data_IF_056299231841
#
_entry.id   IF_056299231841
#
_cell.length_a   1.000
_cell.length_b   1.000
_cell.length_c   1.000
_cell.angle_alpha   90.00
_cell.angle_beta   90.00
_cell.angle_gamma   90.00
#
_symmetry.space_group_name_H-M   'P 1'
#
loop_
_entity.id
_entity.type
_entity.pdbx_description
1 polymer ?
#
# COMPACT_ATOMS: atom_id res chain seq x y z
N UNK A 1 9.39 -28.67 14.33
CA UNK A 1 9.51 -27.48 13.06
C UNK A 1 10.31 -27.62 11.63
N UNK A 2 9.53 -26.72 11.02
CA UNK A 2 10.20 -27.05 9.23
C UNK A 2 11.04 -25.58 9.18
N UNK A 3 12.23 -25.64 9.72
CA UNK A 3 13.49 -24.53 9.13
C UNK A 3 14.34 -25.32 7.74
N UNK A 4 13.85 -23.89 6.87
CA UNK A 4 14.78 -24.25 5.78
C UNK A 4 16.05 -23.77 5.48
N UNK A 5 16.13 -24.92 4.71
CA UNK A 5 17.68 -24.55 4.83
C UNK A 5 18.49 -23.61 3.38
N UNK A 6 19.94 -23.22 3.39
CA UNK A 6 20.25 -22.18 2.07
C UNK A 6 20.01 -23.28 0.65
N UNK A 7 20.12 -24.25 1.09
CA UNK A 7 20.58 -25.65 -0.39
C UNK A 7 19.16 -25.68 -0.85
N UNK A 8 18.24 -25.76 0.31
CA UNK A 8 16.83 -26.17 -0.50
C UNK A 8 15.69 -25.44 -0.39
N UNK A 9 16.21 -24.04 -0.36
CA UNK A 9 14.99 -23.04 -0.67
C UNK A 9 14.58 -22.94 -1.90
N UNK A 10 15.51 -23.07 -2.98
CA UNK A 10 14.89 -22.51 -4.55
C UNK A 10 13.78 -24.25 -4.49
N UNK A 11 13.76 -24.91 -4.29
CA UNK A 11 13.06 -26.24 -4.58
C UNK A 11 11.29 -26.13 -3.37
N UNK A 12 12.27 -25.76 -2.15
CA UNK A 12 10.89 -25.32 -1.05
C UNK A 12 9.85 -23.96 -1.83
N UNK A 13 10.80 -23.12 -2.34
CA UNK A 13 9.73 -22.13 -3.18
C UNK A 13 8.86 -22.18 -4.29
N UNK A 14 9.27 -23.46 -5.37
CA UNK A 14 9.34 -23.76 -6.60
C UNK A 14 7.39 -24.70 -6.13
N UNK A 15 7.93 -25.96 -4.89
CA UNK A 15 7.25 -26.85 -4.63
C UNK A 15 6.13 -26.63 -3.69
N UNK A 16 6.43 -25.65 -2.88
CA UNK A 16 5.33 -25.42 -1.87
C UNK A 16 5.02 -24.39 -1.80
N UNK A 17 5.83 -23.00 -1.67
CA UNK A 17 5.17 -22.00 -1.54
C UNK A 17 3.98 -20.97 -2.68
N UNK A 18 5.28 -21.43 -4.37
CA UNK A 18 4.40 -21.08 -5.27
C UNK A 18 3.43 -22.46 -5.87
N UNK A 19 3.21 -23.23 -4.92
CA UNK A 19 2.26 -24.37 -5.36
C UNK A 19 1.00 -24.01 -5.45
N UNK A 20 -0.02 -23.98 -6.67
CA UNK A 20 -1.11 -23.60 -6.69
C UNK A 20 -2.36 -24.66 -5.69
N UNK A 21 -1.70 -25.65 -5.51
CA UNK A 21 -2.29 -26.88 -4.69
C UNK A 21 -2.33 -26.33 -3.00
N UNK A 22 -1.56 -25.09 -2.47
CA UNK A 22 -1.10 -24.93 -1.17
C UNK A 22 -2.97 -24.25 -0.98
N UNK A 23 -2.92 -24.99 0.35
CA UNK A 23 -4.87 -24.15 0.93
C UNK A 23 -4.14 -23.54 2.03
N UNK A 24 -3.24 -23.26 2.89
CA UNK A 24 -3.03 -22.93 3.85
C UNK A 24 -1.81 -21.65 3.83
N UNK A 25 -1.63 -20.47 4.19
CA UNK A 25 -0.68 -19.60 4.53
C UNK A 25 0.46 -20.07 5.13
N UNK A 26 1.22 -19.66 4.74
CA UNK A 26 2.47 -20.16 5.20
C UNK A 26 3.52 -18.63 5.97
N UNK A 27 3.63 -18.81 7.02
CA UNK A 27 4.63 -17.98 7.72
C UNK A 27 5.59 -18.11 8.29
N UNK A 28 6.65 -17.10 6.93
CA UNK A 28 7.97 -16.75 7.92
C UNK A 28 8.40 -16.30 9.18
N UNK A 29 9.04 -17.31 9.40
CA UNK A 29 10.03 -16.35 11.18
C UNK A 29 11.48 -16.31 10.65
N UNK A 30 11.84 -15.11 10.69
CA UNK A 30 13.33 -14.92 10.31
C UNK A 30 13.81 -14.87 11.49
N UNK A 31 15.51 -14.71 11.82
CA UNK A 31 16.54 -14.35 12.83
C UNK A 31 16.58 -13.12 12.55
N UNK A 32 17.19 -12.07 13.59
CA UNK A 32 17.69 -10.96 13.38
C UNK A 32 19.08 -11.11 13.31
N UNK A 33 19.62 -10.20 12.66
CA UNK A 33 21.01 -9.91 12.17
C UNK A 33 21.68 -10.11 13.52
N UNK A 34 23.29 -11.00 13.47
CA UNK A 34 24.45 -11.75 14.95
C UNK A 34 23.18 -11.96 15.82
N UNK A 35 21.90 -12.59 15.58
CA UNK A 35 21.44 -14.05 16.75
C UNK A 35 21.30 -15.29 16.02
N UNK A 36 21.05 -16.00 16.72
CA UNK A 36 20.94 -17.20 16.27
C UNK A 36 19.03 -17.66 16.09
N UNK A 37 18.34 -17.09 17.56
CA UNK A 37 17.12 -17.26 17.77
C UNK A 37 16.14 -16.25 17.03
N UNK A 38 14.75 -16.26 16.76
CA UNK A 38 14.50 -15.12 16.37
C UNK A 38 13.66 -14.47 17.55
N UNK A 39 12.66 -13.12 17.11
CA UNK A 39 12.42 -12.55 18.10
C UNK A 39 10.83 -13.49 18.66
N UNK A 40 10.17 -14.15 17.66
CA UNK A 40 9.19 -14.80 17.98
C UNK A 40 9.54 -16.33 17.64
N UNK A 41 9.09 -17.10 18.76
CA UNK A 41 9.48 -19.03 19.00
C UNK A 41 8.24 -19.10 18.08
N UNK A 42 8.73 -19.87 16.35
CA UNK A 42 7.94 -20.24 15.45
C UNK A 42 7.24 -21.59 16.06
N UNK A 43 7.72 -22.29 17.21
CA UNK A 43 6.87 -23.44 17.00
C UNK A 43 5.63 -23.27 18.14
N UNK A 44 5.71 -22.15 19.30
CA UNK A 44 4.49 -21.80 19.81
C UNK A 44 3.91 -20.94 18.91
N UNK A 45 4.07 -20.47 18.08
CA UNK A 45 3.40 -19.16 16.92
C UNK A 45 2.42 -20.42 16.47
N UNK A 46 3.44 -21.43 15.42
CA UNK A 46 2.44 -22.92 14.75
C UNK A 46 1.67 -23.47 16.19
N UNK A 47 1.67 -23.34 17.38
CA UNK A 47 0.61 -24.15 17.80
C UNK A 47 -0.61 -22.78 18.28
N UNK A 48 -0.47 -21.83 18.29
CA UNK A 48 -1.48 -20.63 18.24
C UNK A 48 -2.12 -20.30 16.89
N UNK A 49 -1.68 -20.91 16.11
CA UNK A 49 -2.35 -20.72 14.93
C UNK A 49 -3.28 -22.24 14.01
N UNK A 50 -3.39 -23.23 15.45
CA UNK A 50 -4.47 -23.89 15.51
C UNK A 50 -4.25 -24.71 14.15
N UNK A 51 -2.87 -25.19 13.42
CA UNK A 51 -2.81 -25.64 11.94
C UNK A 51 -3.38 -25.05 10.58
N UNK A 52 -3.71 -24.11 10.80
CA UNK A 52 -4.18 -22.97 10.18
C UNK A 52 -3.59 -22.41 9.13
N UNK A 53 -2.15 -22.17 9.46
CA UNK A 53 -1.05 -22.18 8.67
C UNK A 53 0.30 -22.70 9.08
N UNK A 54 1.25 -22.62 8.00
CA UNK A 54 1.90 -23.62 8.10
C UNK A 54 2.91 -22.60 8.65
N UNK A 55 4.28 -22.68 9.73
CA UNK A 55 4.81 -22.22 10.22
C UNK A 55 6.36 -22.33 9.57
N UNK A 56 7.23 -21.53 9.06
CA UNK A 56 8.56 -21.89 8.62
C UNK A 56 9.76 -20.40 9.38
N UNK A 57 10.66 -21.73 9.43
CA UNK A 57 11.91 -21.10 10.39
C UNK A 57 13.24 -20.62 9.20
N UNK A 58 13.72 -19.23 8.53
CA UNK A 58 14.82 -18.99 8.09
C UNK A 58 15.65 -18.53 8.66
N UNK A 59 17.06 -19.11 8.56
CA UNK A 59 17.84 -17.74 9.06
C UNK A 59 18.66 -16.99 8.51
N UNK A 60 18.80 -15.59 8.96
CA UNK A 60 18.59 -14.42 8.41
C UNK A 60 20.33 -14.78 7.14
N UNK A 61 20.57 -14.43 6.09
CA UNK A 61 22.00 -14.63 5.47
C UNK A 61 21.46 -15.38 4.41
N UNK A 62 22.54 -16.80 4.41
CA UNK A 62 22.76 -17.45 3.28
C UNK A 62 21.13 -17.73 2.63
N UNK A 63 20.54 -18.48 3.72
CA UNK A 63 18.65 -18.75 3.31
C UNK A 63 17.67 -17.88 3.16
N UNK A 64 17.32 -16.23 3.40
CA UNK A 64 17.23 -15.50 2.82
C UNK A 64 17.57 -14.49 1.85
N UNK A 65 18.78 -15.00 1.54
CA UNK A 65 19.67 -14.85 0.19
C UNK A 65 19.14 -15.29 -0.95
N UNK A 66 19.33 -16.70 -0.71
CA UNK A 66 18.44 -17.54 -2.23
C UNK A 66 16.73 -17.63 -1.90
N UNK A 67 16.26 -16.88 -0.51
CA UNK A 67 15.11 -16.56 -0.79
C UNK A 67 14.58 -15.55 -1.97
N UNK A 68 15.03 -14.52 -1.91
CA UNK A 68 15.09 -13.31 -2.46
C UNK A 68 15.50 -13.14 -4.20
N UNK A 69 16.32 -14.61 -4.37
CA UNK A 69 16.69 -15.11 -5.41
C UNK A 69 15.70 -15.55 -6.25
N UNK A 70 15.14 -16.57 -5.40
CA UNK A 70 13.91 -17.47 -5.98
C UNK A 70 12.74 -16.55 -6.11
N UNK A 71 12.16 -15.63 -5.72
CA UNK A 71 11.41 -14.64 -5.38
C UNK A 71 11.11 -13.95 -6.05
N UNK A 72 9.79 -13.22 -6.79
CA UNK A 72 10.30 -12.12 -7.44
C UNK A 72 10.11 -10.78 -6.40
N UNK A 73 10.37 -9.79 -6.64
CA UNK A 73 11.12 -8.25 -5.98
C UNK A 73 10.01 -7.98 -4.60
N UNK A 74 10.97 -7.70 -3.75
CA UNK A 74 10.22 -7.74 -2.55
C UNK A 74 8.94 -8.47 -1.76
N UNK A 75 8.64 -9.74 -2.33
CA UNK A 75 8.10 -10.66 -2.11
C UNK A 75 9.54 -11.71 -0.75
N UNK A 76 10.17 -11.15 -0.80
CA UNK A 76 10.96 -12.01 0.43
C UNK A 76 10.71 -11.40 1.39
N UNK A 77 12.14 -11.57 2.83
CA UNK A 77 11.72 -11.68 4.28
C UNK A 77 13.22 -12.04 4.37
N UNK A 78 13.54 -11.50 5.69
CA UNK A 78 14.52 -11.69 6.18
C UNK A 78 14.98 -11.04 7.60
N UNK A 79 15.65 -10.83 8.45
CA UNK A 79 16.53 -9.50 9.12
C UNK A 79 15.68 -9.43 10.55
N UNK A 80 15.03 -10.55 10.78
CA UNK A 80 13.91 -10.84 12.05
C UNK A 80 12.56 -10.12 11.66
N UNK A 81 12.32 -10.01 10.35
CA UNK A 81 10.76 -9.60 9.64
C UNK A 81 10.45 -11.02 10.29
N UNK A 82 8.92 -10.71 9.62
CA UNK A 82 8.11 -11.85 9.43
C UNK A 82 7.36 -11.86 8.51
N UNK A 83 6.52 -12.92 7.55
CA UNK A 83 6.12 -12.47 6.41
C UNK A 83 4.82 -13.47 6.28
N UNK A 84 3.70 -13.16 5.38
CA UNK A 84 2.80 -13.92 5.66
C UNK A 84 2.49 -14.40 3.71
N UNK A 85 2.51 -15.17 3.27
CA UNK A 85 2.01 -15.76 2.02
C UNK A 85 0.82 -16.43 2.07
N UNK A 86 -0.14 -15.86 1.32
CA UNK A 86 -1.19 -16.29 1.25
C UNK A 86 -1.63 -17.40 0.42
N UNK A 87 -2.18 -18.28 0.49
CA UNK A 87 -2.51 -19.29 -0.84
C UNK A 87 -2.54 -18.45 -2.32
N UNK A 88 -2.30 -19.03 -3.49
CA UNK A 88 -2.42 -18.13 -4.58
C UNK A 88 -1.26 -17.83 -5.24
N UNK A 89 -0.19 -17.46 -4.16
CA UNK A 89 0.67 -17.20 -4.63
C UNK A 89 1.39 -17.32 -5.56
N UNK A 90 1.82 -16.26 -6.66
CA UNK A 90 2.32 -16.42 -8.11
C UNK A 90 3.30 -15.01 -7.88
N UNK A 91 3.76 -15.71 -9.22
CA UNK A 91 5.39 -14.22 -9.21
C UNK A 91 4.83 -12.98 -10.11
N UNK A 92 3.57 -12.75 -10.00
CA UNK A 92 3.49 -11.38 -10.30
C UNK A 92 2.11 -10.74 -9.32
N UNK A 93 2.02 -11.52 -8.24
CA UNK A 93 1.16 -11.57 -7.11
C UNK A 93 1.98 -10.33 -6.74
N UNK A 94 1.17 -9.13 -5.82
CA UNK A 94 0.85 -7.82 -5.51
C UNK A 94 2.04 -8.12 -3.83
N UNK A 95 2.93 -7.70 -3.68
CA UNK A 95 3.94 -7.86 -2.42
C UNK A 95 3.12 -7.43 -1.20
N UNK A 96 2.60 -6.60 -1.26
CA UNK A 96 1.09 -5.85 -0.43
C UNK A 96 -0.14 -6.47 0.27
N UNK A 97 -0.15 -7.44 -0.38
CA UNK A 97 -1.68 -8.67 -0.64
C UNK A 97 -0.39 -9.65 0.51
N UNK A 98 0.69 -10.06 0.50
CA UNK A 98 1.84 -11.15 0.66
C UNK A 98 2.17 -10.07 2.31
N UNK A 99 1.42 -9.81 3.77
CA UNK A 99 1.78 -9.05 3.98
C UNK A 99 3.29 -9.10 5.12
N UNK A 100 4.03 -7.98 5.18
CA UNK A 100 5.60 -7.97 5.69
C UNK A 100 5.19 -7.24 6.71
N UNK A 101 5.64 -7.68 8.11
CA UNK A 101 5.58 -7.15 9.24
C UNK A 101 6.97 -7.23 9.95
N UNK A 102 7.60 -6.21 9.85
CA UNK A 102 9.05 -5.43 10.71
C UNK A 102 8.95 -6.00 12.21
N UNK A 103 9.97 -6.71 12.84
CA UNK A 103 10.28 -6.77 14.11
C UNK A 103 11.65 -6.30 14.68
N UNK A 104 11.54 -5.30 15.34
CA UNK A 104 13.21 -4.60 15.73
C UNK A 104 13.48 -5.10 16.77
N UNK A 105 12.66 -5.70 17.83
CA UNK A 105 12.77 -5.98 19.21
C UNK A 105 11.33 -6.33 19.69
N UNK A 106 11.19 -7.02 21.21
CA UNK A 106 10.91 -7.32 22.21
C UNK A 106 9.06 -6.82 21.65
N UNK A 107 9.04 -5.38 22.24
CA UNK A 107 8.01 -4.55 21.95
C UNK A 107 7.24 -4.84 20.70
N UNK A 108 7.73 -5.21 19.44
CA UNK A 108 7.17 -5.22 18.31
C UNK A 108 6.75 -6.78 17.87
N UNK A 109 7.56 -7.79 18.96
CA UNK A 109 7.44 -9.30 18.37
C UNK A 109 5.87 -9.44 19.02
N UNK A 110 5.59 -9.18 20.30
CA UNK A 110 4.59 -8.87 20.54
C UNK A 110 2.83 -8.21 19.56
N UNK A 111 3.22 -7.04 19.41
CA UNK A 111 2.03 -6.74 18.51
C UNK A 111 2.58 -7.44 16.97
N UNK A 112 3.49 -8.00 16.39
CA UNK A 112 3.60 -8.99 15.44
C UNK A 112 2.87 -10.25 15.58
N UNK A 113 2.97 -11.17 16.63
CA UNK A 113 2.22 -11.91 17.31
C UNK A 113 0.53 -12.06 17.26
N UNK A 114 0.11 -10.85 17.32
CA UNK A 114 -1.04 -10.56 17.53
C UNK A 114 -1.51 -10.25 16.40
N UNK A 115 -0.78 -9.30 15.35
CA UNK A 115 -1.02 -9.33 14.04
C UNK A 115 -1.46 -10.23 13.22
N UNK A 116 -0.41 -11.15 13.48
CA UNK A 116 -0.10 -12.91 12.28
C UNK A 116 -1.67 -13.41 13.16
N UNK A 117 -1.68 -13.65 14.42
CA UNK A 117 -3.36 -14.79 14.80
C UNK A 117 -4.17 -14.00 14.09
N UNK A 118 -4.56 -13.00 14.74
CA UNK A 118 -5.95 -12.37 13.89
C UNK A 118 -6.35 -12.38 12.37
N UNK A 119 -4.91 -11.97 11.24
CA UNK A 119 -5.00 -12.36 10.61
C UNK A 119 -5.28 -13.39 10.05
N UNK A 120 -5.04 -14.87 10.50
CA UNK A 120 -5.42 -15.95 10.28
C UNK A 120 -6.35 -16.58 10.65
N UNK A 121 -6.78 -16.40 12.24
CA UNK A 121 -7.59 -16.78 12.92
C UNK A 121 -8.92 -15.86 12.54
N UNK A 122 -8.82 -14.52 12.68
CA UNK A 122 -9.79 -13.47 12.53
C UNK A 122 -9.76 -12.52 14.09
N UNK A 123 -10.48 -11.84 14.16
CA UNK A 123 -10.57 -10.72 15.08
C UNK A 123 -10.85 -11.50 16.16
N UNK A 124 -11.75 -12.50 16.73
CA UNK A 124 -11.81 -12.94 18.02
C UNK A 124 -10.75 -13.81 18.44
N UNK A 125 -9.70 -13.89 17.67
CA UNK A 125 -8.63 -15.04 17.97
C UNK A 125 -7.79 -13.84 18.86
N UNK A 126 -7.58 -15.24 20.19
CA UNK A 126 -6.81 -14.49 21.22
C UNK A 126 -4.99 -15.33 21.48
N UNK A 127 -3.88 -14.58 21.84
CA UNK A 127 -2.64 -14.94 21.83
C UNK A 127 -2.68 -16.49 22.87
N UNK A 128 -2.01 -17.65 22.56
CA UNK A 128 -1.71 -18.57 23.41
C UNK A 128 -0.75 -17.90 24.78
N UNK A 129 -0.99 -17.91 26.39
CA UNK A 129 -0.48 -17.31 27.28
C UNK A 129 0.80 -17.57 27.28
N UNK A 130 1.44 -18.75 26.64
CA UNK A 130 3.02 -19.17 26.38
C UNK A 130 3.31 -18.77 25.56
N UNK A 131 2.96 -18.40 24.42
CA UNK A 131 3.31 -17.41 22.94
C UNK A 131 3.77 -16.25 23.85
N UNK A 132 2.50 -15.68 24.87
CA UNK A 132 2.61 -14.12 25.50
C UNK A 132 3.88 -14.44 26.08
N UNK A 133 4.28 -15.44 27.01
CA UNK A 133 5.43 -15.22 28.13
C UNK A 133 6.85 -15.34 27.31
N UNK A 134 7.08 -15.97 26.43
CA UNK A 134 8.30 -16.32 25.39
C UNK A 134 8.09 -15.15 24.63
N UNK A 135 7.53 -14.25 24.11
CA UNK A 135 7.82 -12.96 23.94
C UNK A 135 8.36 -12.05 25.13
N UNK A 136 8.02 -12.30 26.47
CA UNK A 136 8.76 -11.59 27.40
C UNK A 136 10.15 -11.85 28.09
N UNK A 137 11.13 -12.68 27.48
CA UNK A 137 11.88 -13.40 27.84
C UNK A 137 13.15 -13.03 27.25
N UNK A 138 13.71 -12.34 27.14
CA UNK A 138 15.09 -12.03 26.68
C UNK A 138 16.06 -10.66 26.77
N UNK A 139 16.19 -10.81 28.33
CA UNK A 139 17.27 -9.71 28.39
C UNK A 139 19.11 -10.02 27.31
N UNK A 140 19.23 -9.46 26.60
CA UNK A 140 20.92 -9.82 26.17
C UNK A 140 21.14 -10.06 27.16
N UNK A 141 21.50 -11.39 27.31
CA UNK A 141 22.81 -12.02 28.10
C UNK A 141 24.23 -11.80 27.03
N UNK A 142 25.25 -10.82 27.54
CA UNK A 142 26.69 -10.94 26.94
C UNK A 142 26.68 -12.06 26.59
N UNK A 143 27.30 -12.29 25.68
CA UNK A 143 28.27 -13.92 25.23
C UNK A 143 29.72 -13.18 25.49
N UNK A 144 29.69 -14.17 26.76
CA UNK A 144 31.57 -14.69 27.10
C UNK A 144 32.00 -15.16 26.05
N UNK A 145 33.27 -14.94 25.62
CA UNK A 145 34.00 -15.54 24.59
C UNK A 145 34.46 -16.73 25.27
N UNK A 146 34.06 -17.98 24.91
CA UNK A 146 34.52 -18.84 25.18
C UNK A 146 36.04 -18.89 24.46
N UNK A 147 37.18 -18.69 25.46
CA UNK A 147 38.57 -19.41 25.44
C UNK A 147 38.62 -21.06 24.92
N UNK A 148 39.13 -20.74 23.84
CA UNK A 148 39.69 -22.00 23.12
C UNK A 148 40.92 -22.36 23.08
N UNK A 149 41.10 -23.64 24.13
CA UNK A 149 42.39 -24.11 24.07
C UNK A 149 43.10 -24.84 23.59
N UNK A 150 43.94 -24.59 22.92
CA UNK A 150 45.09 -25.43 21.76
C UNK A 150 45.13 -25.53 19.93
N UNK A 151 46.09 -24.45 19.92
CA UNK A 151 47.46 -25.16 19.08
C UNK A 151 47.12 -24.39 17.94
N UNK A 152 48.52 -23.66 17.04
CA UNK A 152 48.69 -23.50 16.31
C UNK A 152 48.59 -22.56 14.88
N UNK A 153 49.14 -21.49 15.07
CA UNK A 153 49.11 -20.30 14.01
C UNK A 153 48.04 -19.16 13.60
N UNK A 154 48.58 -18.58 14.81
CA UNK A 154 47.71 -17.07 15.28
C UNK A 154 48.64 -16.20 14.18
N UNK A 155 47.69 -14.91 13.58
CA UNK A 155 47.98 -13.73 13.27
C UNK A 155 49.05 -12.60 13.93
N UNK A 156 49.89 -12.61 13.31
CA UNK A 156 51.35 -11.16 14.35
C UNK A 156 50.76 -10.62 14.85
N UNK A 157 51.15 -10.67 16.26
CA UNK A 157 50.31 -9.54 17.69
C UNK A 157 49.78 -8.02 16.62
N UNK A 158 50.48 -7.76 15.86
CA UNK A 158 50.68 -6.37 14.82
C UNK A 158 48.85 -6.20 14.31
N UNK A 159 48.64 -7.62 13.61
CA UNK A 159 47.55 -7.49 12.91
C UNK A 159 46.45 -7.87 13.49
N UNK A 160 46.31 -8.36 15.10
CA UNK A 160 45.34 -8.95 16.35
C UNK A 160 45.38 -6.99 16.87
N UNK A 161 46.20 -6.32 16.58
CA UNK A 161 46.05 -4.74 17.12
C UNK A 161 45.47 -4.15 16.11
N UNK A 162 46.05 -3.92 14.66
CA UNK A 162 45.29 -3.30 13.82
C UNK A 162 44.03 -3.79 13.63
N UNK A 163 43.32 -4.59 13.40
CA UNK A 163 42.08 -5.45 13.75
C UNK A 163 40.93 -4.52 14.89
N UNK A 164 41.90 -4.59 16.32
CA UNK A 164 41.32 -4.17 17.29
C UNK A 164 40.91 -2.52 17.96
N UNK A 165 41.78 -2.35 16.78
CA UNK A 165 41.83 -0.59 16.40
C UNK A 165 40.67 -0.33 15.69
N UNK A 166 40.94 -1.08 14.61
CA UNK A 166 39.63 -0.99 13.05
C UNK A 166 38.21 -1.24 14.20
N UNK A 167 37.75 -2.00 14.88
CA UNK A 167 36.78 -2.85 15.71
C UNK A 167 36.54 -1.68 16.49
N UNK A 168 37.54 -1.17 17.12
CA UNK A 168 37.22 0.11 17.59
C UNK A 168 36.58 1.80 16.99
N UNK A 169 37.44 1.77 16.33
CA UNK A 169 37.15 2.64 15.31
C UNK A 169 35.33 2.82 14.39
N UNK A 170 35.29 1.72 14.53
CA UNK A 170 34.04 1.23 13.42
C UNK A 170 33.25 1.22 14.64
N UNK A 171 33.24 0.99 16.04
CA UNK A 171 31.99 0.97 16.89
C UNK A 171 31.50 2.24 17.38
N UNK A 172 32.49 2.95 17.52
CA UNK A 172 32.78 4.63 17.23
C UNK A 172 31.69 5.44 16.33
N UNK A 173 31.81 4.88 15.25
CA UNK A 173 31.52 5.00 13.91
C UNK A 173 29.94 5.03 14.45
N UNK A 174 29.55 3.55 14.52
CA UNK A 174 28.28 2.82 14.36
C UNK A 174 27.39 3.50 15.69
N UNK A 175 28.20 4.08 16.52
CA UNK A 175 28.34 4.97 17.88
C UNK A 175 27.03 6.14 17.83
N UNK A 176 27.89 7.27 16.63
CA UNK A 176 27.62 8.38 16.33
C UNK A 176 26.58 8.21 15.04
N UNK A 177 26.59 7.28 14.87
CA UNK A 177 25.63 6.80 13.88
C UNK A 177 24.38 6.89 14.49
N UNK A 178 23.97 5.65 15.14
CA UNK A 178 22.80 5.78 15.99
C UNK A 178 22.11 6.75 16.96
N UNK A 179 23.68 7.52 17.08
CA UNK A 179 22.33 8.94 17.56
C UNK A 179 22.29 9.55 17.02
N UNK A 180 22.69 9.76 15.85
CA UNK A 180 21.82 10.87 14.60
C UNK A 180 20.99 10.35 14.34
N UNK A 181 20.67 8.77 14.03
CA UNK A 181 19.71 8.13 13.83
C UNK A 181 18.63 8.75 14.80
N UNK A 182 18.39 8.63 15.80
CA UNK A 182 17.49 8.79 17.16
C UNK A 182 17.30 10.53 16.87
N UNK A 183 18.31 11.29 16.41
CA UNK A 183 18.06 13.11 16.03
C UNK A 183 17.17 12.77 14.74
N UNK A 184 17.31 12.42 13.97
CA UNK A 184 16.23 12.42 12.75
C UNK A 184 15.12 11.92 12.87
N UNK A 185 15.23 10.77 14.10
CA UNK A 185 13.23 10.18 13.90
C UNK A 185 12.84 11.37 15.41
N UNK A 186 13.22 11.88 16.19
CA UNK A 186 12.98 13.12 16.59
C UNK A 186 12.30 14.13 15.76
N UNK A 187 13.16 14.45 14.99
CA UNK A 187 12.96 15.79 14.35
C UNK A 187 11.94 15.12 12.94
N UNK A 188 11.95 14.24 12.98
CA UNK A 188 10.86 13.62 11.64
C UNK A 188 9.34 13.73 12.56
N UNK A 189 9.11 12.74 13.51
CA UNK A 189 8.46 13.04 14.27
C UNK A 189 7.97 14.66 15.21
N UNK A 190 8.87 15.19 15.73
CA UNK A 190 8.58 16.71 15.41
C UNK A 190 7.82 17.91 14.26
N UNK A 191 8.38 17.06 13.14
CA UNK A 191 7.79 17.63 11.72
C UNK A 191 6.64 17.08 11.36
N UNK A 192 6.45 15.90 11.81
CA UNK A 192 4.71 15.47 11.50
C UNK A 192 3.69 16.24 12.48
N UNK A 193 3.99 15.99 13.77
CA UNK A 193 2.88 17.19 14.45
C UNK A 193 3.46 18.29 14.27
N UNK A 194 4.04 19.49 13.46
CA UNK A 194 3.91 20.46 13.08
C UNK A 194 3.07 20.42 11.52
N UNK A 195 3.17 19.81 11.34
CA UNK A 195 2.56 19.39 9.55
C UNK A 195 0.96 19.09 10.14
N UNK A 196 0.71 18.31 10.92
CA UNK A 196 -0.94 17.71 11.37
C UNK A 196 -1.40 19.12 12.42
N UNK A 197 -0.25 19.76 12.46
CA UNK A 197 -0.99 21.45 13.24
C UNK A 197 -1.12 22.06 12.26
N UNK A 198 -0.07 22.63 11.08
CA UNK A 198 -0.82 23.17 10.01
C UNK A 198 -2.21 22.52 9.36
N UNK A 199 -2.02 21.26 9.27
CA UNK A 199 -3.33 20.59 8.34
C UNK A 199 -4.21 20.97 9.14
N UNK A 200 -4.50 20.38 10.51
CA UNK A 200 -5.22 20.83 11.12
C UNK A 200 -6.39 22.61 11.29
N UNK A 201 -4.98 23.13 11.52
CA UNK A 201 -5.55 24.44 11.42
C UNK A 201 -5.97 25.51 9.79
N UNK A 202 -5.55 24.97 8.44
CA UNK A 202 -5.70 25.22 7.66
C UNK A 202 -7.50 24.67 7.42
N UNK A 203 -7.87 23.24 7.91
CA UNK A 203 -8.97 22.25 7.37
C UNK A 203 -10.07 23.25 8.73
N UNK A 204 -9.45 23.75 9.57
CA UNK A 204 -10.23 24.58 10.59
C UNK A 204 -11.14 26.09 9.89
N UNK A 205 -9.63 26.40 8.85
CA UNK A 205 -10.36 27.82 8.60
C UNK A 205 -10.81 27.75 7.16
N UNK A 206 -10.72 26.38 6.26
CA UNK A 206 -11.17 26.29 5.08
C UNK A 206 -13.00 25.65 5.44
N UNK A 207 -13.20 25.32 6.73
CA UNK A 207 -14.22 24.26 7.07
C UNK A 207 -15.60 25.04 6.45
N UNK A 208 -15.79 26.47 6.18
CA UNK A 208 -16.94 26.96 5.96
C UNK A 208 -16.92 27.71 4.47
N UNK A 209 -16.22 27.67 3.81
CA UNK A 209 -16.03 28.65 2.36
C UNK A 209 -16.12 27.47 1.72
N UNK A 210 -15.21 26.14 1.59
CA UNK A 210 -14.86 25.24 0.71
C UNK A 210 -14.96 24.35 0.55
N UNK A 211 -16.90 23.46 0.90
CA UNK A 211 -17.42 22.75 0.88
C UNK A 211 -17.70 22.57 -0.68
N UNK A 212 -17.32 21.65 -1.59
CA UNK A 212 -17.98 21.61 -3.13
C UNK A 212 -19.23 21.02 -3.37
N UNK A 213 -20.12 20.50 -1.78
CA UNK A 213 -21.41 19.67 -2.32
C UNK A 213 -22.39 20.66 -1.64
N UNK A 214 -21.84 22.17 -1.06
CA UNK A 214 -23.10 22.95 -0.85
C UNK A 214 -23.67 23.61 -1.94
N UNK A 215 -23.09 23.46 -3.29
CA UNK A 215 -23.78 24.34 -4.35
C UNK A 215 -22.90 23.85 -5.94
N UNK A 216 -23.77 23.77 -6.92
CA UNK A 216 -23.13 23.69 -8.27
C UNK A 216 -21.81 24.58 -8.75
N UNK A 217 -22.15 25.86 -7.89
CA UNK A 217 -21.11 27.08 -8.25
C UNK A 217 -19.90 26.26 -7.45
N UNK A 218 -20.00 25.53 -6.54
CA UNK A 218 -18.32 25.22 -5.06
C UNK A 218 -18.11 24.08 -6.04
N UNK A 219 -19.35 23.46 -6.47
CA UNK A 219 -18.52 22.06 -6.83
C UNK A 219 -17.56 22.66 -8.11
N UNK A 220 -18.28 23.21 -8.86
CA UNK A 220 -17.07 23.85 -10.61
C UNK A 220 -15.97 24.58 -10.13
N UNK A 221 -16.04 25.25 -8.97
CA UNK A 221 -14.80 26.01 -8.15
C UNK A 221 -13.72 24.74 -7.51
N UNK A 222 -14.67 23.93 -7.15
CA UNK A 222 -13.67 22.19 -6.55
C UNK A 222 -12.96 21.89 -7.83
N UNK A 223 -13.53 21.66 -9.15
CA UNK A 223 -12.88 21.42 -10.53
C UNK A 223 -12.07 21.93 -11.09
N UNK A 224 -11.97 23.46 -10.61
CA UNK A 224 -10.72 24.23 -11.30
C UNK A 224 -9.71 24.50 -10.21
N UNK A 225 -10.22 24.11 -8.85
CA UNK A 225 -9.02 24.13 -8.19
C UNK A 225 -8.12 22.53 -7.93
N UNK A 226 -9.54 21.54 -8.62
CA UNK A 226 -8.56 20.06 -8.61
C UNK A 226 -7.40 20.28 -10.15
N UNK A 227 -8.15 20.86 -11.14
CA UNK A 227 -7.37 21.15 -12.47
C UNK A 227 -6.05 21.89 -12.48
N UNK A 228 -6.19 23.10 -11.53
CA UNK A 228 -4.83 23.56 -10.73
C UNK A 228 -3.59 22.93 -10.43
N UNK A 229 -3.97 21.92 -9.01
CA UNK A 229 -3.00 21.36 -8.42
C UNK A 229 -2.69 20.21 -9.33
N UNK A 230 -3.28 19.62 -10.22
CA UNK A 230 -3.10 18.09 -11.05
C UNK A 230 -2.42 18.12 -12.36
N UNK A 231 -2.73 19.61 -13.05
CA UNK A 231 -2.04 19.91 -14.28
C UNK A 231 -1.01 20.39 -14.38
N UNK A 232 0.35 20.56 -14.82
CA UNK A 232 1.75 21.49 -14.58
C UNK A 232 1.17 22.43 -15.99
N UNK A 233 2.08 23.30 -15.96
CA UNK A 233 1.85 23.99 -16.66
C UNK A 233 1.86 24.05 -18.69
N UNK A 234 2.72 22.79 -18.89
CA UNK A 234 2.80 22.27 -19.98
C UNK A 234 1.65 21.58 -20.35
N UNK A 235 1.01 20.49 -19.71
CA UNK A 235 -0.29 19.98 -19.66
C UNK A 235 -1.54 21.25 -19.75
N UNK A 236 -1.48 21.82 -18.81
CA UNK A 236 -2.46 23.15 -19.10
C UNK A 236 -2.79 23.90 -20.46
N UNK A 237 -1.26 23.91 -21.07
CA UNK A 237 -1.49 24.66 -22.69
C UNK A 237 -1.89 23.70 -23.37
N UNK A 238 -1.31 22.23 -23.34
CA UNK A 238 -2.10 21.47 -24.27
C UNK A 238 -3.25 21.27 -24.03
N UNK A 239 -4.17 20.91 -22.90
CA UNK A 239 -5.43 20.50 -22.72
C UNK A 239 -6.13 21.77 -21.61
N UNK A 240 -6.02 22.99 -22.00
CA UNK A 240 -7.46 23.76 -21.90
C UNK A 240 -8.28 23.44 -20.66
N UNK A 241 -8.69 23.64 -19.45
CA UNK A 241 -9.98 23.74 -19.27
C UNK A 241 -11.20 24.35 -20.08
N UNK A 242 -12.15 23.56 -20.49
CA UNK A 242 -13.28 23.80 -21.13
C UNK A 242 -14.70 24.49 -20.26
N UNK A 243 -15.52 24.78 -20.96
CA UNK A 243 -16.66 24.89 -19.94
C UNK A 243 -17.50 24.01 -19.65
N UNK A 244 -17.82 24.51 -18.43
CA UNK A 244 -18.86 23.63 -17.59
C UNK A 244 -20.03 23.71 -17.09
N UNK A 245 -21.09 22.36 -17.06
CA UNK A 245 -21.91 23.05 -15.83
C UNK A 245 -22.22 21.81 -15.50
N UNK A 246 -22.97 22.13 -14.27
CA UNK A 246 -24.06 21.26 -13.74
C UNK A 246 -25.07 20.90 -14.11
N UNK A 247 -25.19 20.10 -14.13
CA UNK A 247 -27.08 19.45 -14.08
C UNK A 247 -28.03 19.08 -13.25
N UNK A 248 -29.16 19.04 -13.24
CA UNK A 248 -30.28 19.73 -12.24
C UNK A 248 -30.25 18.37 -11.28
N UNK A 249 -29.61 17.38 -11.63
CA UNK A 249 -29.79 15.73 -10.77
C UNK A 249 -28.34 15.62 -10.29
N UNK A 250 -27.07 16.26 -10.92
CA UNK A 250 -25.52 15.69 -10.57
C UNK A 250 -25.65 15.89 -9.31
N UNK A 251 -25.98 16.89 -8.67
CA UNK A 251 -25.60 17.18 -6.95
C UNK A 251 -26.11 16.38 -6.21
N UNK A 252 -27.51 15.87 -6.25
CA UNK A 252 -28.15 14.96 -5.70
C UNK A 252 -27.70 13.73 -6.03
N UNK A 253 -26.81 13.09 -6.87
CA UNK A 253 -26.15 11.45 -7.18
C UNK A 253 -24.91 11.71 -6.37
N UNK A 254 -24.04 12.92 -6.40
CA UNK A 254 -22.97 13.14 -5.78
C UNK A 254 -22.84 13.14 -4.57
N UNK A 255 -24.22 13.15 -3.52
CA UNK A 255 -24.44 12.93 -2.30
C UNK A 255 -24.75 11.90 -1.90
N UNK A 256 -25.62 11.13 -2.87
CA UNK A 256 -25.61 9.99 -2.59
C UNK A 256 -24.67 8.60 -2.68
N UNK A 257 -23.74 9.40 -3.62
CA UNK A 257 -22.49 8.53 -4.08
C UNK A 257 -21.76 7.91 -3.02
N UNK A 258 -21.69 7.01 -3.11
CA UNK A 258 -20.69 5.38 -2.37
C UNK A 258 -19.64 4.95 -2.70
N UNK A 259 -18.62 4.92 -2.14
CA UNK A 259 -17.13 3.85 -2.63
C UNK A 259 -16.42 5.00 -3.41
N UNK A 260 -16.35 6.12 -3.60
CA UNK A 260 -15.37 7.11 -4.40
C UNK A 260 -15.45 8.70 -3.72
N UNK A 261 -14.15 8.47 -3.00
CA UNK A 261 -13.86 10.26 -2.66
C UNK A 261 -13.99 11.46 -3.33
N UNK A 262 -14.53 12.43 -2.90
CA UNK A 262 -15.04 13.30 -3.54
C UNK A 262 -13.38 14.06 -4.49
N UNK A 263 -12.86 14.19 -3.56
CA UNK A 263 -11.94 14.95 -4.44
C UNK A 263 -11.03 13.61 -5.64
N UNK A 264 -11.46 12.46 -5.82
CA UNK A 264 -11.39 11.61 -6.97
C UNK A 264 -12.31 12.20 -8.08
N UNK A 265 -13.91 12.25 -7.62
CA UNK A 265 -14.89 13.05 -7.99
C UNK A 265 -14.69 14.23 -9.36
N UNK A 266 -14.12 15.33 -8.48
CA UNK A 266 -13.39 16.63 -8.70
C UNK A 266 -12.63 16.47 -9.79
N UNK A 267 -11.32 15.50 -9.67
CA UNK A 267 -10.12 15.39 -10.48
C UNK A 267 -10.81 14.04 -11.89
N UNK A 268 -11.29 13.58 -11.67
CA UNK A 268 -12.28 13.26 -13.23
C UNK A 268 -12.84 14.21 -14.06
N UNK A 269 -13.68 15.13 -13.68
CA UNK A 269 -14.36 15.82 -13.53
C UNK A 269 -13.47 17.16 -14.48
N UNK A 270 -12.35 17.54 -13.98
CA UNK A 270 -11.41 18.10 -14.41
C UNK A 270 -10.76 17.91 -15.93
N UNK A 271 -10.54 16.05 -15.42
CA UNK A 271 -9.93 15.65 -16.71
C UNK A 271 -10.84 15.48 -17.87
N UNK A 272 -12.38 15.29 -17.70
CA UNK A 272 -13.28 15.57 -18.70
C UNK A 272 -13.26 16.45 -19.33
N UNK A 273 -13.44 17.97 -18.52
CA UNK A 273 -13.52 19.17 -18.79
C UNK A 273 -12.33 19.95 -19.44
N UNK A 274 -11.11 19.12 -19.64
CA UNK A 274 -9.84 19.56 -19.93
C UNK A 274 -9.77 18.58 -21.81
N UNK A 275 -10.52 17.79 -21.93
CA UNK A 275 -10.83 17.04 -22.48
C UNK A 275 -9.50 15.36 -22.40
N UNK A 276 -8.49 15.56 -21.66
CA UNK A 276 -7.03 14.62 -21.65
C UNK A 276 -7.50 13.51 -21.04
N UNK A 277 -9.04 13.15 -20.37
CA UNK A 277 -9.89 11.98 -20.19
C UNK A 277 -9.78 10.77 -21.36
N UNK A 278 -9.85 11.58 -22.58
CA UNK A 278 -9.60 10.55 -23.59
C UNK A 278 -8.26 10.13 -24.35
N UNK A 279 -7.52 10.64 -22.93
CA UNK A 279 -6.00 9.61 -23.26
C UNK A 279 -5.79 8.63 -22.40
N UNK A 280 -6.45 9.03 -21.10
CA UNK A 280 -6.15 7.84 -19.91
C UNK A 280 -6.78 6.95 -20.34
N UNK A 281 -6.59 5.47 -20.76
CA UNK A 281 -6.49 4.45 -21.05
C UNK A 281 -7.28 3.97 -19.82
N UNK A 282 -7.09 4.35 -18.39
CA UNK A 282 -7.76 3.65 -17.18
C UNK A 282 -9.04 4.54 -17.28
N UNK A 283 -9.69 5.15 -18.29
CA UNK A 283 -10.73 5.99 -17.93
C UNK A 283 -12.32 5.39 -18.55
N UNK A 284 -12.00 4.79 -19.95
CA UNK A 284 -12.57 3.98 -20.51
C UNK A 284 -13.80 5.08 -21.10
N UNK A 285 -13.37 6.29 -21.83
CA UNK A 285 -14.36 6.76 -22.00
C UNK A 285 -15.05 6.40 -23.20
N UNK A 286 -16.01 6.47 -23.21
CA UNK A 286 -17.14 5.92 -24.12
C UNK A 286 -18.49 7.06 -24.35
N UNK A 287 -19.24 6.94 -25.81
CA UNK A 287 -20.79 7.41 -25.49
C UNK A 287 -21.08 6.48 -24.83
N UNK A 288 -22.45 7.33 -24.59
CA UNK A 288 -23.37 6.50 -23.53
C UNK A 288 -24.64 6.18 -24.68
N UNK A 289 -24.68 4.78 -24.82
CA UNK A 289 -25.66 4.10 -25.75
C UNK A 289 -26.86 4.04 -25.34
N UNK A 290 -27.99 3.90 -25.90
CA UNK A 290 -29.72 4.06 -25.80
C UNK A 290 -29.94 2.68 -25.53
N UNK A 291 -28.78 1.20 -25.51
CA UNK A 291 -28.90 -0.40 -25.24
C UNK A 291 -27.85 -0.86 -25.58
N UNK A 292 -28.00 -2.19 -26.03
CA UNK A 292 -26.98 -2.93 -25.45
C UNK A 292 -26.03 -3.02 -26.70
N UNK A 293 -24.79 -3.44 -26.90
CA UNK A 293 -23.77 -3.23 -28.06
C UNK A 293 -24.27 -3.47 -29.68
N UNK A 294 -23.88 -1.94 -29.96
CA UNK A 294 -24.77 -1.80 -31.42
C UNK A 294 -25.71 -0.87 -31.32
N UNK A 295 -26.12 0.14 -30.37
CA UNK A 295 -27.19 0.50 -30.38
C UNK A 295 -26.64 1.95 -30.83
N UNK A 296 -27.34 3.04 -31.15
CA UNK A 296 -27.03 4.25 -31.60
C UNK A 296 -26.87 5.26 -29.94
N UNK A 297 -25.65 5.76 -30.31
CA UNK A 297 -25.64 6.99 -29.15
C UNK A 297 -26.67 7.63 -28.91
N UNK A 298 -26.73 7.94 -27.47
CA UNK A 298 -27.70 8.77 -27.11
C UNK A 298 -27.33 10.21 -27.20
N UNK A 299 -28.57 10.80 -28.12
CA UNK A 299 -28.59 12.48 -28.32
C UNK A 299 -29.44 13.05 -27.57
N UNK A 300 -29.40 14.61 -26.80
CA UNK A 300 -30.43 14.91 -25.87
C UNK A 300 -31.35 15.73 -27.36
N UNK A 301 -32.73 15.21 -26.72
CA UNK A 301 -33.84 15.63 -27.84
C UNK A 301 -33.42 17.49 -27.95
N UNK A 302 -33.48 18.46 -27.08
CA UNK A 302 -33.56 19.86 -27.14
C UNK A 302 -33.11 20.27 -27.73
N UNK A 303 -31.35 19.94 -27.79
CA UNK A 303 -29.98 20.50 -28.22
C UNK A 303 -29.21 19.84 -28.88
N UNK A 304 -29.24 18.53 -29.18
CA UNK A 304 -28.58 17.51 -29.78
C UNK A 304 -27.34 17.17 -28.89
N UNK A 305 -27.16 17.26 -27.96
CA UNK A 305 -26.01 17.04 -27.14
C UNK A 305 -25.84 15.43 -26.78
N UNK A 306 -24.71 14.93 -26.85
CA UNK A 306 -24.28 13.88 -26.88
C UNK A 306 -23.53 13.71 -25.88
N UNK A 307 -24.70 12.15 -25.62
CA UNK A 307 -24.17 11.90 -23.49
C UNK A 307 -22.78 11.13 -23.62
N UNK A 308 -22.23 11.42 -22.63
CA UNK A 308 -20.75 10.28 -22.86
C UNK A 308 -20.77 9.44 -21.45
N UNK A 309 -19.71 8.60 -21.33
CA UNK A 309 -19.53 7.98 -19.93
C UNK A 309 -18.19 7.66 -19.39
N UNK A 310 -17.47 7.51 -18.42
CA UNK A 310 -16.30 7.50 -18.30
C UNK A 310 -16.19 6.58 -16.91
N UNK A 311 -15.26 6.05 -16.40
CA UNK A 311 -15.12 5.25 -15.06
C UNK A 311 -14.39 6.23 -13.96
N UNK A 312 -15.01 6.16 -12.82
CA UNK A 312 -14.24 6.83 -11.77
C UNK A 312 -13.18 5.97 -11.59
N UNK A 313 -13.22 4.95 -11.20
CA UNK A 313 -12.15 3.98 -10.99
C UNK A 313 -12.84 2.63 -11.53
N UNK A 314 -11.23 1.53 -11.81
CA UNK A 314 -11.52 0.97 -12.38
C UNK A 314 -10.88 -0.91 -11.36
N UNK A 315 -11.17 -1.53 -12.31
CA UNK A 315 -11.04 -2.89 -11.34
C UNK A 315 -11.50 -3.53 -9.94
N UNK A 316 -12.65 -2.57 -9.81
CA UNK A 316 -13.40 -2.77 -8.15
C UNK A 316 -14.87 -3.25 -8.61
N UNK A 317 -15.37 -4.09 -8.33
CA UNK A 317 -17.07 -4.57 -7.87
C UNK A 317 -17.60 -2.96 -7.84
N UNK A 318 -18.26 -2.96 -8.90
CA UNK A 318 -19.55 -2.03 -8.54
C UNK A 318 -18.67 -0.74 -9.06
N UNK A 319 -17.94 -0.64 -9.99
CA UNK A 319 -17.23 0.73 -10.25
C UNK A 319 -17.93 1.44 -10.78
N UNK A 320 -17.98 2.81 -10.25
CA UNK A 320 -18.55 4.00 -10.43
C UNK A 320 -18.15 4.80 -11.70
N UNK A 321 -19.73 5.57 -12.20
CA UNK A 321 -19.08 6.01 -13.69
C UNK A 321 -19.44 7.61 -13.07
N UNK A 322 -19.06 8.47 -14.09
CA UNK A 322 -19.44 9.25 -14.61
C UNK A 322 -20.13 9.69 -16.08
N UNK A 323 -21.51 10.48 -15.65
CA UNK A 323 -22.10 10.83 -17.16
C UNK A 323 -22.26 12.22 -17.37
N UNK A 324 -21.86 12.78 -18.82
CA UNK A 324 -22.43 13.65 -18.96
C UNK A 324 -22.59 13.93 -20.38
N UNK A 325 -22.89 15.74 -20.81
CA UNK A 325 -23.84 16.01 -21.98
C UNK A 325 -22.87 16.76 -22.33
N UNK A 326 -21.96 16.32 -23.71
CA UNK A 326 -21.35 17.60 -24.56
C UNK A 326 -22.25 18.08 -25.21
N UNK A 327 -22.25 19.38 -25.65
CA UNK A 327 -22.77 20.16 -26.09
C UNK A 327 -22.07 21.08 -27.34
N UNK A 328 -22.53 20.65 -28.67
CA UNK A 328 -21.50 21.18 -29.88
C UNK A 328 -22.19 22.33 -30.41
N UNK A 329 -23.03 23.41 -29.70
CA UNK A 329 -24.09 24.60 -30.47
C UNK A 329 -23.10 25.38 -29.96
N UNK A 330 -22.62 26.67 -31.26
CA UNK A 330 -22.02 27.57 -32.42
C UNK A 330 -21.10 28.51 -31.42
N UNK A 331 -20.78 28.47 -30.22
CA UNK A 331 -20.00 29.26 -29.62
C UNK A 331 -18.97 28.60 -28.51
N UNK A 332 -19.06 27.93 -28.18
CA UNK A 332 -17.91 26.49 -27.50
C UNK A 332 -18.48 25.22 -27.35
N UNK A 333 -17.54 24.28 -27.16
CA UNK A 333 -18.42 23.23 -26.55
C UNK A 333 -18.39 23.17 -24.44
N UNK A 334 -19.66 22.91 -24.17
CA UNK A 334 -19.73 22.95 -22.71
C UNK A 334 -19.73 21.04 -22.26
N UNK A 335 -18.98 20.72 -21.38
CA UNK A 335 -19.37 20.06 -20.82
C UNK A 335 -20.09 19.95 -19.65
N UNK A 336 -21.50 19.59 -19.49
CA UNK A 336 -22.68 19.41 -18.48
C UNK A 336 -22.48 18.03 -17.91
N UNK A 337 -22.31 18.17 -16.94
CA UNK A 337 -22.13 16.57 -15.78
C UNK A 337 -23.59 16.66 -15.08
N UNK A 338 -24.12 15.32 -16.12
CA UNK A 338 -25.92 15.01 -15.49
C UNK A 338 -25.83 13.80 -14.31
N UNK A 339 -24.71 13.05 -14.30
CA UNK A 339 -24.76 11.94 -12.81
C UNK A 339 -23.78 10.97 -13.03
N UNK A 340 -23.62 10.58 -11.70
CA UNK A 340 -22.21 9.64 -10.85
C UNK A 340 -23.40 8.37 -10.68
N UNK A 341 -23.10 7.29 -10.92
CA UNK A 341 -23.28 6.22 -10.81
C UNK A 341 -22.68 4.97 -10.66
N UNK A 342 -23.68 3.66 -10.21
CA UNK A 342 -22.96 2.57 -10.70
C UNK A 342 -22.99 2.11 -12.45
N UNK A 343 -21.72 1.43 -12.58
CA UNK A 343 -21.09 1.07 -14.14
C UNK A 343 -22.57 0.48 -15.02
N UNK A 344 -23.50 0.06 -14.08
CA UNK A 344 -25.01 -1.02 -14.61
C UNK A 344 -25.89 0.39 -15.33
N UNK A 345 -25.77 1.65 -14.01
CA UNK A 345 -26.57 3.17 -14.60
C UNK A 345 -26.28 3.17 -16.18
N UNK A 346 -27.30 3.51 -17.01
CA UNK A 346 -26.86 3.37 -18.55
C UNK A 346 -27.89 4.81 -18.46
N UNK A 347 -28.67 5.28 -17.62
CA UNK A 347 -29.73 6.69 -17.73
C UNK A 347 -28.82 7.35 -17.28
N UNK A 348 -29.09 8.67 -18.21
CA UNK A 348 -28.57 9.91 -17.80
C UNK A 348 -29.97 10.89 -17.72
N UNK A 349 -29.85 11.38 -17.02
CA UNK A 349 -31.00 12.73 -16.21
C UNK A 349 -30.59 13.79 -18.21
N UNK A 350 -32.18 14.06 -18.52
CA UNK A 350 -32.00 15.31 -19.20
C UNK A 350 -32.06 16.64 -19.49
#
# INVERSE_FOLDING_TARGET
MNRIRPGSVPGWVRDVLLSPERDKPVVAVTTPPKRRDPWMDPELLEASLEGAADVVLLQTGKATWALAEALPDRLDVYGGALRIWWPGLHRASDPYEHELIFVYGEGDAKRAARKIVKSILGESAELSEELVSSLQVATAAPLEPKRRDGREGGPSDRAVEELEDELNSMSADRKRALEENEKLRKKVAELRKKLKSVKGRLESSSGQEDDPLRSGTDFLLGVRLAYARTHDEGTRHQYPLGRMRVGHSFMECLRDLQGVELSKVLEVCAQVASGIAHTIAGREVHQLRAGPAGSRSRTRKSDGAQAWRCALQTHTPGARRLHWWATSGSQEPTVEFASVGHHDDFDIPE
#
